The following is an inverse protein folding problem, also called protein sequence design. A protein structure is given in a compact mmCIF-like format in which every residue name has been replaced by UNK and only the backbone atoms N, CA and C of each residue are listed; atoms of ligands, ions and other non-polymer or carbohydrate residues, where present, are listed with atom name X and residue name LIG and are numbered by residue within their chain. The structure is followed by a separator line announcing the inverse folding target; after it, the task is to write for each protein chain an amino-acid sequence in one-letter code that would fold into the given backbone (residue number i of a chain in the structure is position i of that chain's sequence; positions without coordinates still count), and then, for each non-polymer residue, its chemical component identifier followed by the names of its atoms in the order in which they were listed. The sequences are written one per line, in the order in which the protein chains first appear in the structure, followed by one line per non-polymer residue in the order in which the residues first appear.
data_IF_138431045487
#
_entry.id   IF_138431045487
#
_cell.length_a   1.000
_cell.length_b   1.000
_cell.length_c   1.000
_cell.angle_alpha   90.00
_cell.angle_beta   90.00
_cell.angle_gamma   90.00
#
_symmetry.space_group_name_H-M   'P 1'
#
loop_
_entity.id
_entity.type
_entity.pdbx_description
1 polymer ?
#
# COMPACT_ATOMS: atom_id res chain seq x y z
N UNK A 1 -23.41 3.70 -5.32
CA UNK A 1 -22.69 5.04 -4.78
C UNK A 1 -22.87 5.83 -5.55
N UNK A 2 -22.45 5.41 -7.52
CA UNK A 2 -22.98 6.02 -8.17
C UNK A 2 -24.12 6.80 -8.27
N UNK A 3 -25.29 6.19 -8.00
CA UNK A 3 -26.26 6.80 -7.90
C UNK A 3 -26.91 8.01 -6.66
N UNK A 4 -26.11 8.02 -5.75
CA UNK A 4 -25.99 8.82 -4.67
C UNK A 4 -25.13 10.34 -4.84
N UNK A 5 -24.38 9.97 -6.26
CA UNK A 5 -23.50 11.18 -5.81
C UNK A 5 -24.04 12.30 -6.25
N UNK A 6 -24.97 12.63 -6.69
CA UNK A 6 -26.31 13.84 -7.38
C UNK A 6 -26.05 14.34 -5.78
N UNK A 7 -26.96 13.28 -5.31
CA UNK A 7 -27.39 13.87 -3.59
C UNK A 7 -26.01 14.17 -3.05
N UNK A 8 -24.98 13.45 -2.87
CA UNK A 8 -23.96 14.02 -1.68
C UNK A 8 -23.91 15.27 -2.32
N UNK A 9 -23.33 15.40 -3.86
CA UNK A 9 -22.63 16.37 -4.30
C UNK A 9 -23.77 17.90 -3.69
N UNK A 10 -24.84 17.57 -3.84
CA UNK A 10 -26.04 18.67 -3.98
C UNK A 10 -26.10 18.78 -2.62
N UNK A 11 -25.52 18.01 -1.53
CA UNK A 11 -25.54 18.33 0.05
C UNK A 11 -23.91 19.15 0.69
N UNK A 12 -22.93 18.76 -0.42
CA UNK A 12 -21.46 19.21 -0.23
C UNK A 12 -21.82 21.04 0.46
N UNK A 13 -21.76 21.67 0.94
CA UNK A 13 -21.75 23.09 1.61
C UNK A 13 -20.55 23.44 1.11
N UNK A 14 -20.57 24.07 0.00
CA UNK A 14 -19.16 25.38 -0.74
C UNK A 14 -18.77 25.77 0.26
N UNK A 15 -17.51 24.87 1.03
CA UNK A 15 -16.38 26.19 1.51
C UNK A 15 -16.11 24.79 2.78
N UNK A 16 -16.71 23.85 3.22
CA UNK A 16 -16.36 22.57 4.32
C UNK A 16 -15.32 21.59 3.28
N UNK A 17 -13.87 21.84 2.46
CA UNK A 17 -13.60 20.76 2.34
C UNK A 17 -12.03 20.21 3.27
N UNK A 18 -12.67 18.62 3.74
CA UNK A 18 -12.13 18.37 4.45
C UNK A 18 -10.68 18.04 4.70
N UNK A 19 -10.46 17.99 3.27
CA UNK A 19 -8.82 17.54 3.07
C UNK A 19 -8.85 17.28 1.49
N UNK A 20 -7.33 17.57 0.84
CA UNK A 20 -7.23 16.73 0.07
C UNK A 20 -6.62 15.74 -0.26
N UNK A 21 -6.41 14.53 -1.25
CA UNK A 21 -5.57 13.27 -0.94
C UNK A 21 -5.16 12.75 -2.04
N UNK A 22 -4.13 12.82 -2.52
CA UNK A 22 -3.14 12.05 -3.47
C UNK A 22 -3.19 10.69 -3.59
N UNK A 23 -3.58 9.55 -4.63
CA UNK A 23 -4.18 8.31 -4.58
C UNK A 23 -3.10 7.95 -5.85
N UNK A 24 -2.32 7.44 -5.75
CA UNK A 24 -1.56 6.70 -6.44
C UNK A 24 -1.36 4.91 -6.20
N UNK A 25 -1.18 4.16 -7.76
CA UNK A 25 -0.44 3.31 -7.62
C UNK A 25 1.00 3.13 -8.48
N UNK A 26 1.57 2.58 -7.64
CA UNK A 26 3.62 2.78 -8.01
C UNK A 26 3.72 2.11 -9.25
N UNK A 27 4.74 2.55 -9.44
CA UNK A 27 5.71 2.35 -10.81
C UNK A 27 5.42 0.95 -11.08
N UNK A 28 5.38 0.35 -11.89
CA UNK A 28 5.21 -0.93 -12.58
C UNK A 28 3.78 -1.59 -12.01
N UNK A 29 2.92 -1.28 -11.12
CA UNK A 29 2.13 -2.19 -10.77
C UNK A 29 0.71 -1.73 -11.37
N UNK A 30 -0.19 -2.39 -11.89
CA UNK A 30 -1.78 -2.10 -12.75
C UNK A 30 -2.93 -2.31 -11.49
N UNK A 31 -2.33 -2.91 -10.62
CA UNK A 31 -3.99 -3.03 -9.60
C UNK A 31 -4.06 -1.84 -9.02
N UNK A 32 -5.63 -1.43 -9.57
CA UNK A 32 -5.91 -0.20 -8.61
C UNK A 32 -7.20 -0.35 -7.85
N UNK A 33 -7.94 -1.86 -7.88
CA UNK A 33 -8.71 -1.95 -7.36
C UNK A 33 -8.95 -1.56 -5.97
N UNK A 34 -8.16 -1.79 -5.01
CA UNK A 34 -8.22 -1.61 -3.94
C UNK A 34 -7.67 -0.03 -3.17
N UNK A 35 -6.89 0.46 -4.39
CA UNK A 35 -6.87 1.88 -4.82
C UNK A 35 -8.17 2.91 -4.66
N UNK A 36 -8.93 2.22 -5.91
CA UNK A 36 -10.25 2.62 -6.15
C UNK A 36 -11.31 2.67 -5.22
N UNK A 37 -11.31 1.61 -4.16
CA UNK A 37 -12.37 1.30 -2.96
C UNK A 37 -11.67 2.58 -2.20
N UNK A 38 -10.60 2.62 -1.46
CA UNK A 38 -9.90 3.68 -0.65
C UNK A 38 -10.71 5.34 -1.12
N UNK A 39 -10.67 5.31 -2.26
CA UNK A 39 -10.81 6.41 -2.78
C UNK A 39 -12.80 7.17 -2.82
N UNK A 40 -12.84 5.95 -3.36
CA UNK A 40 -14.37 6.06 -3.31
C UNK A 40 -15.22 6.35 -1.56
N UNK A 41 -14.60 5.27 -0.50
CA UNK A 41 -14.65 5.60 0.68
C UNK A 41 -14.28 6.75 1.20
N UNK A 42 -13.29 7.42 0.79
CA UNK A 42 -12.60 9.03 1.39
C UNK A 42 -13.47 9.88 0.52
N UNK A 43 -13.88 9.69 -0.40
CA UNK A 43 -14.79 10.75 -1.92
C UNK A 43 -15.84 10.74 -0.70
N UNK A 44 -16.78 9.56 -0.53
CA UNK A 44 -18.02 9.64 0.18
C UNK A 44 -17.91 9.97 1.96
N UNK A 45 -16.81 10.05 2.52
CA UNK A 45 -16.49 10.96 3.76
C UNK A 45 -16.00 12.43 3.45
N UNK A 46 -16.31 12.76 2.60
CA UNK A 46 -16.07 14.27 2.27
C UNK A 46 -14.49 14.88 1.68
N UNK A 47 -13.69 13.81 1.50
CA UNK A 47 -12.42 14.20 1.32
C UNK A 47 -11.82 14.87 -0.60
N UNK A 48 -11.45 15.34 -0.96
CA UNK A 48 -10.70 15.54 -2.19
C UNK A 48 -9.90 14.20 -2.50
N UNK A 49 -10.26 13.74 -3.77
CA UNK A 49 -9.27 12.84 -4.11
C UNK A 49 -8.80 12.83 -5.47
N UNK A 50 -7.06 13.28 -5.53
CA UNK A 50 -6.54 13.12 -6.64
C UNK A 50 -6.21 12.14 -7.03
N UNK A 51 -6.89 11.34 -7.71
CA UNK A 51 -5.94 10.09 -8.63
C UNK A 51 -5.43 9.86 -10.14
N UNK A 52 -4.04 9.96 -9.74
CA UNK A 52 -3.33 9.00 -10.68
C UNK A 52 -2.98 8.38 -11.17
N UNK A 53 -4.08 7.23 -10.97
CA UNK A 53 -4.21 6.09 -11.81
C UNK A 53 -3.20 4.79 -11.46
N UNK A 54 -2.71 3.98 -12.62
CA UNK A 54 -1.76 2.91 -12.24
C UNK A 54 -0.01 3.74 -12.92
N UNK A 55 0.54 2.69 -12.44
CA UNK A 55 2.00 2.35 -12.92
C UNK A 55 2.75 4.15 -12.76
N UNK A 56 1.97 4.50 -12.25
CA UNK A 56 2.59 6.06 -11.68
C UNK A 56 3.94 6.35 -11.06
N UNK A 57 5.05 7.01 -11.93
CA UNK A 57 6.61 7.43 -11.22
C UNK A 57 6.48 8.16 -10.23
N UNK A 58 7.23 7.94 -9.38
CA UNK A 58 7.72 8.98 -8.35
C UNK A 58 7.94 10.05 -8.55
N UNK A 59 8.56 10.70 -9.23
CA UNK A 59 8.23 12.03 -9.78
C UNK A 59 7.06 12.99 -9.81
N UNK A 60 6.73 11.96 -10.69
CA UNK A 60 4.50 12.80 -11.23
C UNK A 60 4.04 12.38 -9.67
N UNK A 61 4.10 11.45 -8.85
CA UNK A 61 3.46 11.90 -7.43
C UNK A 61 4.18 13.11 -7.18
N UNK A 62 5.05 12.59 -6.85
CA UNK A 62 5.55 14.04 -5.75
C UNK A 62 5.19 15.53 -6.45
N UNK A 63 5.16 15.68 -7.75
CA UNK A 63 5.28 16.95 -8.56
C UNK A 63 3.60 17.57 -8.57
N UNK A 64 2.91 16.01 -8.57
CA UNK A 64 1.48 16.44 -8.79
C UNK A 64 1.15 16.63 -7.23
N UNK A 65 1.88 16.20 -6.34
CA UNK A 65 1.19 16.44 -4.89
C UNK A 65 1.36 18.14 -4.42
N UNK A 66 2.79 18.37 -4.66
CA UNK A 66 2.88 19.86 -4.61
C UNK A 66 2.12 20.93 -5.12
N UNK A 67 2.21 20.70 -6.70
CA UNK A 67 1.24 21.19 -7.53
C UNK A 67 -0.34 21.31 -7.15
N UNK A 68 -0.42 19.90 -6.79
CA UNK A 68 -2.44 19.98 -6.10
C UNK A 68 -2.46 20.59 -4.95
N UNK A 69 -1.32 20.56 -4.15
CA UNK A 69 -1.42 21.20 -3.05
C UNK A 69 -2.03 19.91 -1.89
N UNK A 70 -1.95 18.73 -1.64
CA UNK A 70 -2.63 18.00 -1.18
C UNK A 70 -1.80 17.95 0.54
N UNK A 71 -3.23 17.12 1.27
CA UNK A 71 -2.68 17.12 2.17
C UNK A 71 -2.21 15.58 2.76
N UNK A 72 -2.15 14.77 1.93
CA UNK A 72 -1.95 13.60 2.29
C UNK A 72 -1.32 12.36 0.57
N UNK A 73 -0.51 11.77 1.31
CA UNK A 73 0.10 11.05 -0.26
C UNK A 73 -0.85 9.51 0.55
N UNK A 74 -1.39 8.83 -0.70
CA UNK A 74 -1.73 7.36 -0.11
C UNK A 74 -1.38 6.60 -1.64
N UNK A 75 -0.23 5.63 -1.38
CA UNK A 75 -0.03 4.65 -2.21
C UNK A 75 -0.21 3.10 -1.96
N UNK A 76 -0.37 2.54 -3.49
CA UNK A 76 -0.70 1.51 -3.60
C UNK A 76 -0.44 0.17 -4.45
N UNK A 77 0.21 -0.85 -4.03
CA UNK A 77 0.29 -1.54 -5.07
C UNK A 77 0.49 -3.69 -4.47
N UNK A 78 0.55 -4.08 -4.99
CA UNK A 78 -0.17 -5.70 -5.32
C UNK A 78 1.14 -6.18 -5.71
N UNK A 79 2.45 -6.01 -6.50
CA UNK A 79 3.18 -6.59 -6.64
C UNK A 79 4.25 -6.77 -5.97
N UNK A 80 5.46 -7.62 -5.32
CA UNK A 80 6.90 -7.55 -4.64
C UNK A 80 7.25 -6.28 -5.21
N UNK A 81 7.77 -6.32 -6.29
CA UNK A 81 8.13 -5.17 -6.82
C UNK A 81 7.71 -3.47 -6.16
N UNK A 82 6.45 -3.74 -6.10
CA UNK A 82 5.62 -1.93 -5.91
C UNK A 82 6.17 -2.14 -4.28
N UNK A 83 6.69 -2.87 -3.65
CA UNK A 83 7.43 -2.49 -2.18
C UNK A 83 8.64 -1.76 -2.20
N UNK A 84 9.29 -2.08 -2.83
CA UNK A 84 10.74 -1.26 -3.29
C UNK A 84 10.50 0.64 -3.93
N UNK A 85 9.45 0.10 -5.00
CA UNK A 85 9.13 1.67 -5.27
C UNK A 85 8.50 2.80 -4.25
N UNK A 86 7.98 1.90 -3.49
CA UNK A 86 6.97 2.38 -1.94
C UNK A 86 8.41 3.01 -1.40
N UNK A 87 9.15 2.06 -1.07
CA UNK A 87 10.52 2.89 0.38
C UNK A 87 11.29 3.89 -0.88
N UNK A 88 11.42 3.63 -1.87
CA UNK A 88 11.51 4.93 -3.14
C UNK A 88 11.17 6.07 -2.97
N UNK A 89 9.93 6.34 -2.96
CA UNK A 89 9.14 7.04 -3.05
C UNK A 89 9.40 7.67 -1.70
N UNK A 90 9.16 7.18 -0.75
CA UNK A 90 9.23 8.17 0.87
C UNK A 90 10.58 8.41 0.87
N UNK A 91 11.76 8.27 0.26
CA UNK A 91 13.61 8.61 -0.02
C UNK A 91 12.95 9.62 -0.48
N UNK A 92 12.41 9.70 -1.58
CA UNK A 92 12.32 10.85 -2.16
C UNK A 92 11.54 12.07 -1.92
N UNK A 93 10.56 11.45 -0.95
CA UNK A 93 10.08 12.90 -0.10
C UNK A 93 10.72 13.16 1.13
N UNK A 94 11.59 12.53 1.91
CA UNK A 94 12.90 12.63 2.27
C UNK A 94 13.55 13.60 2.06
N UNK A 95 14.17 13.56 0.87
CA UNK A 95 15.55 13.99 0.17
C UNK A 95 15.14 15.96 -0.63
N UNK A 96 13.46 15.39 -0.82
CA UNK A 96 12.97 16.85 -1.11
C UNK A 96 12.90 17.84 0.24
N UNK A 97 12.85 17.18 1.56
CA UNK A 97 12.37 17.85 2.22
C UNK A 97 10.54 18.38 2.60
N UNK A 98 9.93 17.69 1.95
CA UNK A 98 8.50 17.06 2.31
C UNK A 98 7.61 17.20 3.58
N UNK A 99 6.86 17.52 3.73
CA UNK A 99 6.13 17.54 5.16
C UNK A 99 4.73 16.51 5.01
N UNK A 100 4.74 16.19 4.11
CA UNK A 100 3.55 15.65 3.84
C UNK A 100 3.04 13.90 4.44
N UNK A 101 1.89 13.46 5.13
CA UNK A 101 1.47 12.29 6.03
C UNK A 101 1.56 10.90 4.41
N UNK A 102 2.64 10.07 4.64
CA UNK A 102 2.33 8.75 3.67
C UNK A 102 1.87 7.71 3.84
N UNK A 103 0.49 7.52 3.44
CA UNK A 103 -0.35 6.43 3.55
C UNK A 103 0.55 4.92 2.98
N UNK A 104 0.27 4.31 3.02
CA UNK A 104 1.09 2.57 2.76
C UNK A 104 -0.63 1.51 2.48
N UNK A 105 -0.50 1.22 1.26
CA UNK A 105 -1.79 0.09 1.10
C UNK A 105 -1.28 -0.70 0.05
N UNK A 106 -2.41 -1.69 0.24
CA UNK A 106 -2.30 -2.62 -1.13
C UNK A 106 -1.82 -4.05 -0.36
N UNK A 107 -2.50 -4.92 -1.34
CA UNK A 107 -2.44 -6.19 -0.60
C UNK A 107 -1.02 -7.06 -0.15
N UNK A 108 0.41 -7.13 -1.13
CA UNK A 108 1.31 -7.35 -0.96
C UNK A 108 1.43 -6.26 0.64
N UNK A 109 1.32 -4.82 0.84
CA UNK A 109 1.65 -4.56 2.27
C UNK A 109 1.79 -4.97 3.42
N UNK A 110 2.43 -4.60 4.48
CA UNK A 110 2.15 -4.72 5.91
C UNK A 110 2.67 -3.85 6.36
N UNK A 111 2.41 -4.07 8.11
CA UNK A 111 3.18 -3.59 8.66
C UNK A 111 4.47 -3.34 9.00
N UNK A 112 4.92 -4.52 8.55
CA UNK A 112 6.59 -4.94 9.08
C UNK A 112 6.75 -4.69 8.14
N UNK A 113 6.82 -5.00 6.87
CA UNK A 113 7.27 -3.95 5.84
C UNK A 113 7.05 -2.24 5.82
N UNK A 114 6.40 -1.95 6.41
CA UNK A 114 6.05 -0.57 6.81
C UNK A 114 7.03 0.02 7.65
N UNK A 115 7.28 -0.44 8.73
CA UNK A 115 7.63 -0.18 9.53
C UNK A 115 9.00 -0.39 9.64
N UNK A 116 9.85 -1.41 8.73
CA UNK A 116 11.35 -1.62 8.64
C UNK A 116 11.95 -1.10 7.66
N UNK A 117 11.22 -1.23 6.32
CA UNK A 117 11.48 -0.22 5.08
C UNK A 117 10.88 0.91 4.78
N UNK A 118 10.25 1.32 4.96
CA UNK A 118 9.41 2.50 4.47
C UNK A 118 9.72 4.08 5.48
N UNK A 119 9.12 3.13 7.28
CA UNK A 119 9.11 4.70 7.86
C UNK A 119 10.72 4.83 7.88
N UNK A 120 11.94 4.02 7.97
CA UNK A 120 13.30 4.67 8.44
C UNK A 120 13.36 5.40 7.00
N UNK A 121 12.60 5.26 6.06
CA UNK A 121 13.31 6.25 4.80
C UNK A 121 12.58 7.85 4.87
N UNK A 122 11.31 7.90 5.54
CA UNK A 122 10.96 9.25 5.69
C UNK A 122 10.34 9.76 7.09
N UNK A 123 10.99 10.55 7.71
CA UNK A 123 11.26 10.65 9.25
C UNK A 123 10.86 12.50 9.49
N UNK A 124 10.38 13.10 8.44
CA UNK A 124 9.96 14.51 8.34
C UNK A 124 8.35 15.07 8.43
N UNK A 125 8.10 13.45 8.18
CA UNK A 125 5.97 13.53 8.45
C UNK A 125 5.45 12.05 8.98
N UNK A 126 4.50 11.91 9.41
CA UNK A 126 3.97 10.31 9.40
C UNK A 126 4.32 8.98 8.25
N UNK A 127 4.56 8.20 8.45
CA UNK A 127 4.09 6.88 7.67
C UNK A 127 3.54 5.88 8.14
N UNK A 128 1.99 5.71 7.68
CA UNK A 128 1.20 5.23 8.19
C UNK A 128 0.46 3.92 7.27
N UNK A 129 0.85 2.75 7.96
CA UNK A 129 0.15 1.21 7.32
C UNK A 129 -1.35 1.42 7.11
N UNK A 130 -2.30 1.19 5.96
CA UNK A 130 -3.67 1.01 6.47
C UNK A 130 -3.95 -0.06 5.89
N UNK A 131 -4.66 -1.39 6.70
CA UNK A 131 -4.70 -2.72 6.18
C UNK A 131 -6.21 -2.60 5.06
N UNK A 132 -6.74 -1.56 5.69
CA UNK A 132 -8.20 -2.04 4.82
C UNK A 132 -8.87 -0.50 4.50
N UNK A 133 -10.05 -0.53 3.71
CA UNK A 133 -10.36 0.87 3.08
C UNK A 133 -11.25 1.05 4.32
N UNK A 134 -11.99 0.19 4.90
CA UNK A 134 -12.79 0.80 6.06
C UNK A 134 -11.75 1.81 7.19
N UNK A 135 -10.50 1.57 7.76
CA UNK A 135 -9.60 2.25 8.56
C UNK A 135 -9.03 3.44 7.79
N UNK A 136 -9.03 3.55 6.57
CA UNK A 136 -8.76 4.64 5.89
C UNK A 136 -8.91 6.23 6.26
N UNK A 137 -10.55 6.00 6.52
CA UNK A 137 -11.34 7.26 6.58
C UNK A 137 -11.10 7.49 8.08
N UNK A 138 -10.19 6.76 9.26
CA UNK A 138 -10.32 7.18 10.74
C UNK A 138 -8.93 7.17 10.37
N UNK A 139 -8.02 6.91 9.87
CA UNK A 139 -6.70 7.60 10.02
C UNK A 139 -6.18 8.62 8.90
N UNK A 140 -6.81 8.86 8.14
CA UNK A 140 -6.85 10.13 7.34
C UNK A 140 -7.71 11.00 8.14
N UNK A 141 -8.80 11.23 8.95
CA UNK A 141 -9.48 12.48 9.83
C UNK A 141 -8.42 12.48 11.29
N UNK A 142 -7.71 11.78 11.28
CA UNK A 142 -6.72 11.91 12.61
C UNK A 142 -6.07 12.58 12.00
N UNK A 143 -5.00 12.47 10.88
CA UNK A 143 -4.06 13.01 10.46
C UNK A 143 -4.05 14.43 9.75
N UNK A 144 -5.47 14.91 9.57
CA UNK A 144 -5.87 15.78 9.11
C UNK A 144 -6.38 16.86 10.68
N UNK A 145 -6.26 16.29 11.93
CA UNK A 145 -6.75 16.66 12.73
C UNK A 145 -5.97 17.70 13.66
N UNK A 146 -5.59 18.56 14.19
CA UNK A 146 -5.23 19.53 14.93
C UNK A 146 -4.66 18.20 16.58
N UNK A 147 -5.56 18.10 16.64
CA UNK A 147 -5.63 17.53 18.13
C UNK A 147 -5.20 15.98 18.43
N UNK A 148 -5.74 15.22 17.36
CA UNK A 148 -5.29 14.17 17.15
C UNK A 148 -4.03 13.14 16.43
N UNK A 149 -3.67 14.31 15.49
CA UNK A 149 -2.59 13.97 14.53
C UNK A 149 -0.79 13.71 15.43
N UNK A 150 -0.53 14.28 16.64
CA UNK A 150 0.44 13.84 17.09
C UNK A 150 0.51 12.76 17.65
N UNK A 151 -0.65 12.53 18.47
CA UNK A 151 -1.14 11.33 18.95
C UNK A 151 -1.15 10.13 18.24
N UNK A 152 -1.65 10.38 17.07
CA UNK A 152 -1.00 9.33 16.39
C UNK A 152 0.34 8.90 15.74
N UNK A 153 0.87 9.94 15.38
CA UNK A 153 2.03 9.29 14.92
C UNK A 153 2.94 8.85 15.91
N UNK A 154 3.06 9.49 17.12
CA UNK A 154 3.85 9.18 18.53
C UNK A 154 3.39 7.62 18.45
N UNK A 155 2.04 7.13 18.81
CA UNK A 155 1.30 5.87 18.93
C UNK A 155 1.72 4.48 17.50
N UNK A 156 1.73 5.35 16.19
CA UNK A 156 2.00 4.43 15.56
C UNK A 156 4.05 4.16 15.20
N UNK A 157 4.80 5.49 15.57
CA UNK A 157 6.16 5.50 15.57
C UNK A 157 6.31 4.17 16.60
N UNK A 158 6.08 4.85 18.29
CA UNK A 158 6.43 2.76 19.57
C UNK A 158 5.51 1.77 18.66
N UNK A 159 4.80 1.95 18.07
CA UNK A 159 4.40 0.54 17.80
C UNK A 159 5.41 -0.02 16.57
N UNK A 160 5.86 0.51 15.70
CA UNK A 160 6.90 0.22 14.39
C UNK A 160 8.04 0.09 15.32
N UNK A 161 8.67 0.74 16.36
CA UNK A 161 9.75 0.20 17.07
C UNK A 161 9.90 -1.14 17.86
N UNK A 162 8.20 -1.51 18.36
CA UNK A 162 8.01 -2.73 18.77
C UNK A 162 8.18 -3.70 17.86
N UNK A 163 7.67 -3.48 16.37
CA UNK A 163 7.65 -4.52 15.43
C UNK A 163 9.19 -4.66 15.15
N UNK A 164 9.65 -3.75 14.84
CA UNK A 164 11.08 -3.66 14.44
C UNK A 164 12.37 -4.75 15.60
N UNK A 165 12.25 -4.34 16.89
CA UNK A 165 12.54 -5.33 17.88
C UNK A 165 12.43 -6.93 17.90
N UNK A 166 10.79 -6.91 17.69
CA UNK A 166 10.38 -8.27 17.64
C UNK A 166 11.01 -9.05 16.04
N UNK A 167 11.00 -8.35 15.08
CA UNK A 167 11.94 -9.17 13.71
C UNK A 167 13.30 -9.69 14.18
N UNK A 168 13.80 -8.51 14.29
CA UNK A 168 15.12 -8.29 14.99
C UNK A 168 15.33 -9.72 16.15
N UNK A 169 14.95 -9.85 16.88
CA UNK A 169 14.60 -11.18 17.45
C UNK A 169 14.69 -12.20 17.36
N UNK A 170 13.82 -12.62 15.77
CA UNK A 170 13.46 -13.66 15.05
C UNK A 170 14.55 -14.24 14.69
N UNK A 171 15.14 -15.53 15.04
CA UNK A 171 16.56 -15.86 14.91
C UNK A 171 15.81 -16.80 13.32
N UNK A 172 16.54 -17.24 12.34
CA UNK A 172 16.01 -17.86 11.21
C UNK A 172 15.61 -19.44 11.41
N UNK A 173 14.49 -19.04 10.96
CA UNK A 173 13.69 -21.03 11.71
C UNK A 173 14.51 -22.38 11.06
N UNK A 174 15.35 -21.93 9.56
CA UNK A 174 16.46 -23.14 9.21
C UNK A 174 17.85 -22.73 9.03
N UNK A 175 18.30 -23.62 9.32
CA UNK A 175 19.84 -23.60 8.98
C UNK A 175 20.08 -23.29 7.59
N UNK A 176 21.13 -22.65 7.08
CA UNK A 176 21.13 -22.24 5.39
C UNK A 176 21.70 -23.66 5.09
N UNK A 177 21.47 -24.13 4.28
CA UNK A 177 22.09 -24.97 3.76
C UNK A 177 22.88 -24.87 2.32
N UNK A 178 24.16 -25.42 2.07
CA UNK A 178 24.61 -25.02 0.74
C UNK A 178 23.64 -25.66 -0.41
N UNK A 179 23.74 -24.77 -2.07
CA UNK A 179 23.56 -25.08 -2.70
C UNK A 179 23.01 -27.00 -3.05
N UNK A 180 24.81 -27.67 -3.16
CA UNK A 180 24.69 -29.19 -3.23
C UNK A 180 23.90 -29.62 -2.17
N UNK A 181 23.73 -29.26 -0.76
CA UNK A 181 22.93 -29.88 0.44
C UNK A 181 21.44 -30.41 0.05
N UNK A 182 20.71 -28.50 -0.17
CA UNK A 182 19.51 -28.71 -1.02
C UNK A 182 19.36 -29.69 -2.16
N UNK A 183 19.99 -29.88 -3.10
CA UNK A 183 19.61 -30.81 -3.78
C UNK A 183 19.83 -32.12 -3.20
N UNK A 184 20.73 -32.77 -2.50
CA UNK A 184 20.30 -33.49 -1.93
C UNK A 184 19.16 -34.19 -1.27
N UNK A 185 18.66 -33.19 -0.15
CA UNK A 185 18.16 -33.22 0.65
C UNK A 185 16.48 -32.93 0.27
N UNK A 186 16.55 -32.36 -1.28
CA UNK A 186 15.32 -31.79 -2.62
C UNK A 186 14.50 -33.07 -2.18
N UNK A 187 13.33 -32.65 -2.76
CA UNK A 187 12.13 -34.44 -3.34
C UNK A 187 12.78 -34.81 -4.67
N UNK A 188 13.55 -35.91 -4.63
CA UNK A 188 13.35 -36.75 -5.79
C UNK A 188 12.37 -37.22 -6.68
N UNK A 189 12.03 -37.03 -7.87
CA UNK A 189 10.76 -37.65 -8.67
C UNK A 189 11.47 -38.95 -9.25
N UNK A 190 10.84 -40.05 -9.47
CA UNK A 190 11.19 -40.86 -10.43
C UNK A 190 10.49 -40.85 -11.68
N UNK A 191 10.73 -40.01 -12.77
CA UNK A 191 10.34 -39.65 -13.50
C UNK A 191 9.99 -41.11 -14.10
N UNK A 192 10.37 -41.96 -14.18
CA UNK A 192 10.63 -43.18 -14.83
C UNK A 192 9.03 -43.79 -14.48
N UNK A 193 8.85 -43.86 -13.66
CA UNK A 193 8.07 -44.39 -13.05
C UNK A 193 6.19 -43.44 -12.81
N UNK A 194 6.63 -42.50 -13.19
CA UNK A 194 5.09 -41.02 -13.52
C UNK A 194 4.53 -41.21 -14.35
N UNK A 195 3.21 -41.30 -14.25
CA UNK A 195 2.37 -41.46 -14.38
C UNK A 195 1.21 -40.50 -14.88
N UNK A 196 1.29 -39.45 -15.80
CA UNK A 196 0.44 -37.92 -15.74
C UNK A 196 -1.29 -38.96 -15.17
N UNK A 197 -1.74 -37.94 -14.56
CA UNK A 197 -3.28 -37.91 -14.80
C UNK A 197 -3.63 -37.51 -16.11
N UNK A 198 -4.40 -38.54 -16.67
CA UNK A 198 -5.43 -38.16 -17.83
C UNK A 198 -6.36 -37.93 -17.58
N UNK A 199 -7.33 -36.22 -18.17
CA UNK A 199 -7.95 -35.52 -18.03
C UNK A 199 -9.30 -36.61 -18.24
N UNK A 200 -10.72 -36.74 -17.68
CA UNK A 200 -11.60 -37.37 -17.94
C UNK A 200 -12.57 -36.92 -19.53
N UNK A 201 -11.95 -35.90 -19.98
CA UNK A 201 -12.35 -35.36 -21.47
C UNK A 201 -11.20 -34.86 -21.78
N UNK A 202 -10.96 -35.36 -22.95
CA UNK A 202 -9.73 -34.57 -24.35
C UNK A 202 -10.61 -33.82 -25.24
N UNK A 203 -9.52 -32.96 -25.72
CA UNK A 203 -10.01 -31.74 -26.19
C UNK A 203 -10.51 -30.86 -26.19
N UNK A 204 -11.19 -30.23 -27.33
CA UNK A 204 -11.71 -28.95 -27.13
C UNK A 204 -13.03 -29.05 -27.22
N UNK A 205 -14.07 -29.05 -25.77
CA UNK A 205 -15.07 -28.84 -25.66
C UNK A 205 -16.17 -27.42 -25.93
N UNK A 206 -17.00 -27.09 -27.08
CA UNK A 206 -17.56 -26.11 -26.67
C UNK A 206 -18.97 -25.99 -26.26
N UNK A 207 -19.30 -25.21 -25.66
CA UNK A 207 -20.69 -25.24 -24.39
C UNK A 207 -21.19 -24.43 -25.23
N UNK A 208 -22.64 -24.56 -25.70
CA UNK A 208 -23.52 -24.06 -26.54
C UNK A 208 -24.42 -22.85 -25.15
#
# INVERSE_FOLDING_TARGET
VAWLNPYIEAEKVEGEKKGKILMATVKGDVHDIGKNIVGVVLGCNGYDIVDLGVMVPCEKILDTAIAEEVDIIGLSGLITPSLDEMVYVAKQMQERGMTLPLMIGGATTSKAHTAVKVEPQYQNDAVIYVSDASRSVGVVTKLLSKDYRQALIDETREEYVKVRERLAKRQPKAAKVTYAESVKIGFQYDWEKYVPPVPNKLGQVIFD
#
